data_IF_727022404455
#
_entry.id   IF_727022404455
#
_cell.length_a   1.000
_cell.length_b   1.000
_cell.length_c   1.000
_cell.angle_alpha   90.00
_cell.angle_beta   90.00
_cell.angle_gamma   90.00
#
_symmetry.space_group_name_H-M   'P 1'
#
loop_
_entity.id
_entity.type
_entity.pdbx_description
1 polymer ?
#
# COMPACT_ATOMS: atom_id res chain seq x y z
N UNK A 1 -18.57 7.01 -7.38
CA UNK A 1 -17.91 6.36 -7.23
C UNK A 1 -17.89 5.55 -6.44
N UNK A 2 -17.34 5.05 -6.52
CA UNK A 2 -17.21 4.01 -5.99
C UNK A 2 -16.51 3.74 -5.61
N UNK A 3 -15.61 3.49 -4.49
CA UNK A 3 -14.22 2.38 -3.96
C UNK A 3 -15.08 1.19 -3.97
N UNK A 4 -13.72 0.27 -4.48
CA UNK A 4 -14.07 -0.79 -4.55
C UNK A 4 -14.37 -1.61 -2.93
N UNK A 5 -15.61 -2.25 -2.84
CA UNK A 5 -15.62 -2.75 -1.10
C UNK A 5 -14.40 -3.25 -0.66
N UNK A 6 -14.06 -4.34 -1.50
CA UNK A 6 -12.68 -5.02 -1.41
C UNK A 6 -11.40 -4.35 -1.45
N UNK A 7 -11.51 -3.39 -1.56
CA UNK A 7 -10.10 -1.93 -1.26
C UNK A 7 -9.70 -2.23 0.22
N UNK A 8 -8.91 -2.05 1.03
CA UNK A 8 -8.12 -2.32 1.86
C UNK A 8 -7.06 -1.04 2.01
N UNK A 9 -7.04 -0.04 2.50
CA UNK A 9 -5.75 0.42 3.26
C UNK A 9 -5.25 0.10 4.44
N UNK A 10 -3.62 -0.51 3.71
CA UNK A 10 -2.80 -1.30 4.98
C UNK A 10 -2.32 -0.01 5.60
N UNK A 11 -1.23 1.26 4.88
CA UNK A 11 -0.77 2.23 5.99
C UNK A 11 -0.63 3.27 4.76
N UNK A 12 -0.71 4.52 5.29
CA UNK A 12 -0.18 6.00 5.32
C UNK A 12 1.29 6.50 5.45
N UNK A 13 2.02 7.04 4.85
CA UNK A 13 2.78 7.77 5.26
C UNK A 13 3.06 8.68 4.16
N UNK A 14 4.01 9.63 4.82
CA UNK A 14 4.22 11.23 4.27
C UNK A 14 5.64 11.41 4.93
N UNK A 15 6.51 12.46 3.71
CA UNK A 15 7.51 12.69 3.76
C UNK A 15 7.52 13.84 2.63
N UNK A 16 7.96 15.23 3.26
CA UNK A 16 8.72 16.60 2.28
C UNK A 16 6.98 17.18 1.67
N UNK A 17 5.49 16.61 2.28
CA UNK A 17 4.44 17.08 1.89
C UNK A 17 4.07 16.08 0.80
N UNK A 18 4.56 15.29 0.73
CA UNK A 18 4.12 13.92 -0.30
C UNK A 18 3.58 13.30 0.56
N UNK A 19 2.47 12.34 0.16
CA UNK A 19 2.23 11.22 0.69
C UNK A 19 2.00 9.46 -0.46
N UNK A 20 2.45 8.50 0.82
CA UNK A 20 2.78 7.79 0.45
C UNK A 20 1.28 6.36 1.06
N UNK A 21 0.45 5.91 -0.16
CA UNK A 21 -0.74 5.21 0.72
C UNK A 21 -0.66 3.87 -0.13
N UNK A 22 -0.65 2.81 0.63
CA UNK A 22 -0.62 1.58 0.26
C UNK A 22 -1.80 0.69 0.54
N UNK A 23 -2.32 0.42 -0.53
CA UNK A 23 -3.60 -0.42 -0.66
C UNK A 23 -3.39 -1.98 -1.35
N UNK A 24 -4.64 -3.04 -0.80
CA UNK A 24 -4.68 -3.89 -1.25
C UNK A 24 -6.48 -4.08 -1.76
N UNK A 25 -6.60 -4.84 -3.14
CA UNK A 25 -7.60 -4.34 -3.66
C UNK A 25 -7.90 -5.95 -4.11
N UNK A 26 -9.05 -6.82 -4.46
CA UNK A 26 -9.31 -8.11 -5.50
C UNK A 26 -10.14 -8.95 -4.37
N UNK A 27 -9.86 -10.43 -4.51
CA UNK A 27 -10.32 -11.58 -3.84
C UNK A 27 -9.30 -12.42 -2.98
N UNK A 28 -8.98 -13.07 -2.22
CA UNK A 28 -8.61 -14.44 -1.67
C UNK A 28 -7.78 -14.79 -2.90
N UNK A 29 -6.63 -15.19 -3.29
CA UNK A 29 -6.14 -15.90 -4.47
C UNK A 29 -5.86 -15.18 -5.55
N UNK A 30 -6.26 -14.13 -5.60
CA UNK A 30 -6.07 -12.77 -6.62
C UNK A 30 -6.10 -11.39 -5.89
N UNK A 31 -5.05 -10.95 -5.48
CA UNK A 31 -4.66 -9.30 -5.33
C UNK A 31 -4.07 -8.39 -5.49
N UNK A 32 -4.32 -7.32 -5.66
CA UNK A 32 -3.21 -6.37 -5.90
C UNK A 32 -3.16 -5.35 -5.31
N UNK A 33 -1.43 -5.55 -4.91
CA UNK A 33 -0.94 -4.39 -3.92
C UNK A 33 -0.58 -3.59 -4.71
N UNK A 34 -0.95 -2.19 -4.30
CA UNK A 34 -0.60 -0.66 -4.74
C UNK A 34 0.30 0.04 -3.90
N UNK A 35 0.79 0.28 -4.48
CA UNK A 35 1.37 1.70 -3.48
C UNK A 35 1.01 3.10 -4.05
N UNK A 36 0.66 4.07 -4.28
CA UNK A 36 0.46 5.51 -4.67
C UNK A 36 1.23 6.24 -3.97
N UNK A 37 1.59 7.32 -4.88
CA UNK A 37 2.56 8.74 -4.54
C UNK A 37 1.43 9.66 -4.93
N UNK A 38 1.00 10.22 -4.02
CA UNK A 38 0.34 11.36 -4.33
C UNK A 38 -0.50 11.20 -5.12
N UNK A 39 -1.27 9.80 -5.05
CA UNK A 39 -2.35 9.33 -5.97
C UNK A 39 -2.47 9.17 -7.11
N UNK A 40 -0.87 8.60 -7.69
CA UNK A 40 -0.93 8.21 -8.88
C UNK A 40 -0.14 6.74 -8.68
N UNK A 41 -0.48 5.84 -9.35
CA UNK A 41 0.38 4.63 -8.97
C UNK A 41 1.72 4.42 -8.68
N UNK A 42 2.40 4.25 -7.90
CA UNK A 42 4.07 4.00 -8.10
C UNK A 42 4.58 2.60 -8.32
N UNK A 43 3.56 1.86 -7.47
CA UNK A 43 4.03 0.51 -7.80
C UNK A 43 2.53 -0.12 -7.38
N UNK A 44 2.17 -1.28 -8.48
CA UNK A 44 1.69 -1.88 -9.01
C UNK A 44 1.77 -4.08 -8.20
N UNK A 45 1.63 -4.81 -7.93
CA UNK A 45 2.12 -6.11 -7.71
C UNK A 45 1.26 -6.91 -7.35
N UNK A 46 0.44 -8.47 -8.13
CA UNK A 46 -0.45 -9.27 -8.38
C UNK A 46 0.10 -10.22 -7.56
N UNK A 47 -0.71 -10.60 -6.31
CA UNK A 47 -0.30 -11.50 -5.42
C UNK A 47 -1.23 -12.64 -5.29
N UNK A 48 -0.99 -14.15 -5.52
CA UNK A 48 -1.65 -15.26 -5.46
C UNK A 48 -1.88 -15.51 -4.08
N UNK A 49 -0.99 -15.55 -3.42
CA UNK A 49 -1.66 -15.57 -1.61
C UNK A 49 -1.52 -14.58 -0.90
N UNK A 50 -2.12 -14.31 -0.22
CA UNK A 50 -2.96 -13.32 1.00
C UNK A 50 -1.09 -13.16 2.23
N UNK A 51 -0.43 -14.10 2.46
CA UNK A 51 0.45 -14.18 3.28
C UNK A 51 1.53 -12.99 2.38
N UNK A 52 2.20 -13.31 1.19
CA UNK A 52 2.94 -12.96 0.12
C UNK A 52 2.53 -11.46 0.08
N UNK A 53 1.16 -11.14 0.14
CA UNK A 53 0.72 -10.02 -0.42
C UNK A 53 1.06 -9.27 0.86
N UNK A 54 0.78 -9.20 2.25
CA UNK A 54 0.73 -8.71 3.43
C UNK A 54 2.61 -8.59 3.63
N UNK A 55 3.26 -9.68 3.62
CA UNK A 55 4.59 -9.67 3.66
C UNK A 55 5.18 -8.55 2.91
N UNK A 56 4.96 -8.68 1.59
CA UNK A 56 5.59 -7.45 0.74
C UNK A 56 5.39 -6.09 1.35
N UNK A 57 3.63 -5.66 1.77
CA UNK A 57 3.60 -4.70 1.97
C UNK A 57 4.42 -4.04 3.33
N UNK A 58 4.77 -5.42 4.16
CA UNK A 58 5.37 -4.77 5.53
C UNK A 58 6.89 -4.43 5.22
N UNK A 59 7.19 -4.95 3.77
CA UNK A 59 8.55 -5.27 3.57
C UNK A 59 8.91 -3.31 2.87
N UNK A 60 8.03 -2.70 2.02
CA UNK A 60 7.87 -2.08 2.02
C UNK A 60 7.83 -1.04 2.67
N UNK A 61 7.13 -0.99 3.65
CA UNK A 61 6.63 -0.34 4.64
C UNK A 61 7.73 -0.20 5.37
N UNK A 62 8.21 -1.24 5.94
CA UNK A 62 10.01 -1.02 6.47
C UNK A 62 10.80 0.06 5.85
N UNK A 63 10.81 -0.37 4.46
CA UNK A 63 11.96 0.26 3.80
C UNK A 63 11.78 1.89 3.54
N UNK A 64 10.36 2.13 3.38
CA UNK A 64 10.48 3.58 3.26
C UNK A 64 10.21 4.02 4.73
N UNK A 65 10.11 3.96 5.59
CA UNK A 65 10.55 4.00 7.12
C UNK A 65 11.87 4.66 7.14
N UNK A 66 12.96 3.66 6.44
CA UNK A 66 14.22 3.82 6.72
C UNK A 66 14.78 4.52 5.72
N UNK A 67 13.98 5.09 4.92
CA UNK A 67 14.46 6.56 4.00
C UNK A 67 13.81 7.78 4.33
N UNK A 68 13.02 7.54 5.50
CA UNK A 68 12.65 9.28 6.25
C UNK A 68 11.11 9.58 6.22
N UNK A 69 10.16 8.28 5.48
CA UNK A 69 9.17 8.50 5.61
C UNK A 69 8.37 8.20 6.78
N UNK A 70 7.38 8.74 7.17
CA UNK A 70 6.78 9.02 8.54
C UNK A 70 5.41 8.08 8.60
N UNK A 71 4.61 7.41 9.66
CA UNK A 71 3.57 7.25 9.42
C UNK A 71 2.51 8.66 9.78
N UNK A 72 1.51 8.73 9.27
CA UNK A 72 0.56 9.20 9.48
C UNK A 72 -0.98 9.09 10.38
N UNK A 73 -0.78 9.18 11.33
CA UNK A 73 -2.04 9.18 12.13
C UNK A 73 -3.12 9.79 12.50
N UNK A 74 -4.33 9.32 12.39
CA UNK A 74 -5.19 10.05 12.91
C UNK A 74 -5.58 10.51 14.58
#
# INVERSE_FOLDING_TARGET
MTESPNAETLWILSKDGHTMTCVVAGTPGHEELRVLLDREVYLSEIHTVHEGTIGRAHTLHRGFLAHGWTPIED
#
